data_IF_829412965107
#
_entry.id   IF_829412965107
#
_cell.length_a   1.000
_cell.length_b   1.000
_cell.length_c   1.000
_cell.angle_alpha   90.00
_cell.angle_beta   90.00
_cell.angle_gamma   90.00
#
_symmetry.space_group_name_H-M   'P 1'
#
loop_
_entity.id
_entity.type
_entity.pdbx_description
1 polymer ?
#
# COMPACT_ATOMS: atom_id res chain seq x y z
N UNK A 1 -30.21 8.80 -9.34
CA UNK A 1 -28.90 8.55 -8.26
C UNK A 1 -28.44 10.63 -8.04
N UNK A 2 -28.57 10.21 -6.68
CA UNK A 2 -28.36 11.89 -6.05
C UNK A 2 -26.81 11.92 -6.02
N UNK A 3 -26.10 12.50 -7.32
CA UNK A 3 -24.44 12.90 -6.59
C UNK A 3 -24.58 14.30 -6.27
N UNK A 4 -25.48 15.00 -6.23
CA UNK A 4 -24.93 16.48 -6.19
C UNK A 4 -25.06 16.21 -3.95
N UNK A 5 -25.44 15.09 -3.50
CA UNK A 5 -26.05 15.27 -2.12
C UNK A 5 -24.99 14.67 -1.29
N UNK A 6 -23.87 13.57 -2.44
CA UNK A 6 -22.58 12.70 -1.75
C UNK A 6 -21.35 14.01 -1.51
N UNK A 7 -21.26 14.93 -2.83
CA UNK A 7 -20.20 15.95 -2.43
C UNK A 7 -19.68 16.48 -0.95
N UNK A 8 -20.77 17.25 -0.47
CA UNK A 8 -20.77 18.17 0.53
C UNK A 8 -20.20 17.39 2.17
N UNK A 9 -20.03 16.05 2.25
CA UNK A 9 -19.49 15.67 3.21
C UNK A 9 -19.35 14.63 3.02
N UNK A 10 -18.33 13.46 2.06
CA UNK A 10 -17.41 12.81 1.61
C UNK A 10 -16.20 12.62 2.57
N UNK A 11 -15.67 13.96 2.76
CA UNK A 11 -14.22 13.88 3.04
C UNK A 11 -14.49 13.90 4.62
N UNK A 12 -15.38 14.56 5.11
CA UNK A 12 -15.71 14.35 6.63
C UNK A 12 -16.15 12.79 6.92
N UNK A 13 -17.19 11.97 6.08
CA UNK A 13 -17.41 10.46 6.65
C UNK A 13 -16.11 9.97 6.32
N UNK A 14 -15.31 9.90 5.61
CA UNK A 14 -13.88 9.00 5.54
C UNK A 14 -12.71 9.52 6.44
N UNK A 15 -12.76 10.71 7.29
CA UNK A 15 -12.00 11.33 8.37
C UNK A 15 -12.66 10.62 9.63
N UNK A 16 -13.96 10.80 9.55
CA UNK A 16 -14.86 9.74 10.59
C UNK A 16 -13.97 8.06 10.26
N UNK A 17 -14.05 7.82 9.18
CA UNK A 17 -13.87 6.60 8.85
C UNK A 17 -12.12 5.72 9.43
N UNK A 18 -11.73 6.96 9.52
CA UNK A 18 -10.21 6.91 9.73
C UNK A 18 -9.32 7.42 11.02
N UNK A 19 -10.33 7.71 11.94
CA UNK A 19 -10.35 7.30 13.14
C UNK A 19 -10.45 6.12 14.39
N UNK A 20 -10.62 5.97 15.51
CA UNK A 20 -10.68 5.24 16.27
C UNK A 20 -12.29 5.26 16.50
N UNK A 21 -13.58 5.76 16.14
CA UNK A 21 -14.53 5.33 15.85
C UNK A 21 -14.95 3.94 14.27
N UNK A 22 -13.79 3.97 13.54
CA UNK A 22 -14.04 3.07 12.34
C UNK A 22 -12.82 2.08 12.19
N UNK A 23 -11.70 2.32 11.54
CA UNK A 23 -10.56 1.28 11.27
C UNK A 23 -9.40 2.46 11.81
N UNK A 24 -9.27 2.76 12.96
CA UNK A 24 -8.37 3.49 13.59
C UNK A 24 -7.90 4.31 12.86
N UNK A 25 -7.13 5.74 13.71
CA UNK A 25 -6.28 6.74 13.23
C UNK A 25 -4.94 6.04 11.97
N UNK A 26 -5.28 6.74 10.91
CA UNK A 26 -4.06 7.25 9.89
C UNK A 26 -2.64 7.72 10.64
N UNK A 27 -1.83 7.65 10.85
CA UNK A 27 -0.71 8.53 11.29
C UNK A 27 -0.64 9.78 10.67
N UNK A 28 -0.72 9.65 9.23
CA UNK A 28 -0.63 10.91 8.10
C UNK A 28 -1.53 12.06 8.42
N UNK A 29 -2.54 11.80 9.19
CA UNK A 29 -3.12 12.81 9.34
C UNK A 29 -3.37 13.54 10.91
N UNK A 30 -2.83 12.70 11.77
CA UNK A 30 -2.45 12.91 12.61
C UNK A 30 -1.01 13.25 13.66
N UNK A 31 -0.73 14.23 13.40
CA UNK A 31 0.69 14.68 13.89
C UNK A 31 0.75 14.23 15.08
N UNK A 32 0.22 14.43 16.22
CA UNK A 32 0.66 13.66 17.72
C UNK A 32 0.27 12.46 17.93
N UNK A 33 0.18 11.45 16.84
CA UNK A 33 -0.06 10.05 16.74
C UNK A 33 1.13 9.48 17.27
N UNK A 34 1.03 8.21 18.06
CA UNK A 34 2.17 7.46 18.44
C UNK A 34 1.80 6.39 18.18
N UNK A 35 2.94 5.34 18.46
CA UNK A 35 2.40 3.86 18.31
C UNK A 35 2.63 3.09 19.75
N UNK A 36 2.44 3.74 20.94
CA UNK A 36 2.74 3.58 21.77
C UNK A 36 1.25 2.45 22.41
N UNK A 37 0.22 2.53 21.91
CA UNK A 37 -1.20 2.04 21.97
C UNK A 37 -1.62 1.55 20.35
N UNK A 38 -0.90 1.73 19.60
CA UNK A 38 -1.11 0.81 18.57
C UNK A 38 -1.34 -0.64 18.39
N UNK A 39 -2.29 -1.57 18.54
CA UNK A 39 -2.83 -2.59 18.22
C UNK A 39 -3.11 -3.01 16.44
N UNK A 40 -2.03 -3.43 16.25
CA UNK A 40 -2.17 -4.03 14.76
C UNK A 40 -2.98 -5.14 14.42
N UNK A 41 -3.55 -6.13 15.56
CA UNK A 41 -4.22 -7.53 14.94
C UNK A 41 -5.58 -6.33 15.17
N UNK A 42 -6.01 -5.63 15.96
CA UNK A 42 -7.25 -5.22 15.73
C UNK A 42 -7.55 -4.50 14.53
N UNK A 43 -6.60 -3.48 14.36
CA UNK A 43 -6.68 -2.24 12.87
C UNK A 43 -6.85 -3.55 11.71
N UNK A 44 -6.43 -4.41 11.63
CA UNK A 44 -5.82 -5.70 10.53
C UNK A 44 -7.63 -6.20 10.18
N UNK A 45 -8.12 -6.64 11.65
CA UNK A 45 -9.97 -6.84 11.80
C UNK A 45 -10.09 -5.94 11.06
N UNK A 46 -10.20 -5.36 11.70
CA UNK A 46 -11.19 -4.08 11.36
C UNK A 46 -11.35 -3.29 9.92
N UNK A 47 -10.37 -3.28 9.35
CA UNK A 47 -9.77 -3.27 7.58
C UNK A 47 -10.47 -4.56 6.67
N UNK A 48 -10.27 -6.08 7.37
CA UNK A 48 -11.15 -7.12 6.62
C UNK A 48 -12.04 -7.01 7.07
N UNK A 49 -13.17 -6.49 7.98
CA UNK A 49 -14.46 -6.66 8.35
C UNK A 49 -15.00 -5.28 7.20
N UNK A 50 -14.74 -4.14 6.52
CA UNK A 50 -14.83 -3.38 5.75
C UNK A 50 -14.11 -3.77 4.16
N UNK A 51 -14.05 -4.92 4.05
CA UNK A 51 -13.58 -5.60 2.57
C UNK A 51 -11.92 -5.35 2.27
N UNK A 52 -11.45 -4.45 3.04
CA UNK A 52 -9.65 -3.94 2.83
C UNK A 52 -8.82 -4.77 3.19
N UNK A 53 -8.62 -6.32 2.29
CA UNK A 53 -7.44 -6.95 3.14
C UNK A 53 -6.18 -6.35 2.51
N UNK A 54 -5.36 -6.04 3.12
CA UNK A 54 -4.09 -4.95 3.16
C UNK A 54 -2.96 -6.17 2.90
N UNK A 55 -2.63 -6.86 3.44
CA UNK A 55 -1.33 -8.03 3.57
C UNK A 55 -1.17 -9.35 2.78
N UNK A 56 -2.94 -9.44 3.78
CA UNK A 56 -2.75 -11.45 3.30
C UNK A 56 -4.67 -11.39 2.97
N UNK A 57 -4.99 -12.22 1.57
CA UNK A 57 -6.70 -12.30 1.73
C UNK A 57 -6.59 -13.74 2.55
N UNK A 58 -7.92 -13.68 3.08
CA UNK A 58 -8.39 -14.89 4.23
C UNK A 58 -9.95 -15.71 3.56
N UNK A 59 -10.25 -16.56 3.01
CA UNK A 59 -11.20 -17.32 2.88
C UNK A 59 -11.39 -18.32 3.47
N UNK A 60 -12.74 -18.99 3.84
CA UNK A 60 -13.02 -20.27 3.73
C UNK A 60 -13.71 -20.78 2.96
N UNK A 61 -13.18 -22.03 2.26
CA UNK A 61 -14.23 -23.20 1.75
C UNK A 61 -13.96 -24.46 2.05
N UNK A 62 -14.80 -25.03 1.52
CA UNK A 62 -14.82 -26.87 1.90
C UNK A 62 -14.12 -27.26 0.66
N UNK A 63 -13.15 -27.67 0.78
CA UNK A 63 -12.35 -28.27 -0.82
C UNK A 63 -13.12 -29.46 -1.23
N UNK A 64 -13.38 -30.17 -2.39
CA UNK A 64 -13.93 -31.14 -3.08
C UNK A 64 -13.79 -32.32 -2.26
N UNK A 65 -12.58 -32.75 -1.76
CA UNK A 65 -12.53 -33.48 -1.46
C UNK A 65 -12.51 -33.83 0.31
N UNK A 66 -13.09 -33.01 0.82
CA UNK A 66 -12.94 -33.15 2.50
C UNK A 66 -14.84 -32.53 2.45
N UNK A 67 -14.96 -32.69 3.65
CA UNK A 67 -16.59 -32.12 4.20
C UNK A 67 -15.93 -31.22 5.18
N UNK A 68 -14.31 -30.90 5.52
CA UNK A 68 -13.76 -30.02 6.27
C UNK A 68 -13.97 -28.33 5.70
N UNK A 69 -13.95 -27.38 6.14
CA UNK A 69 -13.82 -26.22 5.80
C UNK A 69 -12.27 -25.57 6.35
N UNK A 70 -11.61 -25.56 5.06
CA UNK A 70 -10.21 -24.86 5.40
C UNK A 70 -10.48 -23.54 5.34
N UNK A 71 -9.53 -22.81 6.35
CA UNK A 71 -9.08 -21.34 5.85
C UNK A 71 -7.98 -21.28 5.35
N UNK A 72 -7.85 -20.52 3.66
CA UNK A 72 -6.63 -20.40 2.85
C UNK A 72 -6.80 -18.90 3.14
N UNK A 73 -5.38 -18.54 3.40
CA UNK A 73 -4.43 -17.36 3.68
C UNK A 73 -3.52 -17.15 2.41
N UNK A 74 -3.28 -15.67 1.63
CA UNK A 74 -2.26 -16.03 0.40
C UNK A 74 -1.93 -14.16 0.74
N UNK A 75 -1.39 -13.46 0.14
CA UNK A 75 -0.72 -12.40 0.42
C UNK A 75 -1.61 -11.82 -0.38
N UNK A 76 -1.95 -10.13 -0.32
CA UNK A 76 -2.95 -9.44 -0.72
C UNK A 76 -1.42 -8.79 -1.82
N UNK A 77 -1.99 -8.25 -3.02
CA UNK A 77 -0.87 -7.57 -4.01
C UNK A 77 -1.02 -6.26 -4.02
N UNK A 78 -0.01 -5.66 -3.51
CA UNK A 78 0.32 -4.20 -3.95
C UNK A 78 0.01 -4.03 -5.25
N UNK A 79 -0.82 -2.56 -5.57
CA UNK A 79 -1.13 -2.05 -6.16
C UNK A 79 0.92 -1.77 -7.46
N UNK A 80 1.42 -1.70 -6.94
CA UNK A 80 2.83 -1.28 -7.57
C UNK A 80 3.50 -3.08 -7.38
N UNK A 81 2.94 -3.73 -7.44
CA UNK A 81 3.55 -5.35 -7.23
C UNK A 81 3.16 -5.75 -8.74
N UNK A 82 2.16 -5.36 -9.56
CA UNK A 82 1.91 -5.79 -10.75
C UNK A 82 3.18 -6.13 -11.70
N UNK A 83 3.08 -7.53 -11.63
CA UNK A 83 4.46 -8.05 -12.39
C UNK A 83 4.18 -7.80 -14.03
N UNK A 84 3.52 -7.20 -14.28
CA UNK A 84 3.15 -7.31 -16.22
C UNK A 84 3.41 -5.61 -16.44
N UNK A 85 3.76 -4.93 -15.38
CA UNK A 85 4.17 -3.74 -15.77
C UNK A 85 6.17 -3.48 -15.82
N UNK A 86 6.57 -3.83 -17.02
CA UNK A 86 8.26 -3.51 -17.51
C UNK A 86 8.26 -2.18 -17.90
N UNK A 87 9.46 -1.49 -17.66
CA UNK A 87 10.36 -0.21 -18.12
C UNK A 87 9.42 0.83 -17.96
N UNK A 88 9.41 1.93 -18.55
CA UNK A 88 8.96 2.90 -19.29
C UNK A 88 7.51 3.19 -18.10
N UNK A 89 6.55 1.56 -18.53
CA UNK A 89 4.79 2.19 -18.16
C UNK A 89 5.21 1.98 -16.48
N UNK A 90 6.28 1.47 -15.82
CA UNK A 90 6.48 1.16 -14.69
C UNK A 90 6.74 2.15 -14.04
N UNK A 91 7.38 3.32 -14.14
CA UNK A 91 7.71 4.55 -14.01
C UNK A 91 6.52 5.40 -14.06
N UNK A 92 6.09 5.13 -15.07
CA UNK A 92 4.55 6.25 -15.13
C UNK A 92 3.57 5.89 -14.21
N UNK A 93 3.14 4.44 -13.98
CA UNK A 93 2.42 3.67 -13.13
C UNK A 93 2.81 4.66 -11.47
N UNK A 94 3.92 3.87 -11.29
CA UNK A 94 4.45 4.82 -10.27
C UNK A 94 4.35 6.13 -9.75
N UNK A 95 4.43 6.95 -10.51
CA UNK A 95 4.35 8.69 -10.82
C UNK A 95 2.67 8.59 -10.54
N UNK A 96 1.95 8.07 -11.59
CA UNK A 96 0.56 8.36 -11.35
C UNK A 96 0.10 7.67 -9.98
N UNK A 97 0.41 7.08 -9.53
CA UNK A 97 0.10 6.21 -7.80
C UNK A 97 0.83 7.50 -6.71
N UNK A 98 1.55 8.06 -6.80
CA UNK A 98 2.28 8.89 -6.22
C UNK A 98 1.68 9.95 -6.42
N UNK A 99 1.60 10.22 -7.74
CA UNK A 99 0.53 11.91 -7.38
C UNK A 99 -0.81 11.47 -6.72
N UNK A 100 -1.65 10.56 -7.20
CA UNK A 100 -3.03 10.34 -6.42
C UNK A 100 -2.71 10.41 -4.98
N UNK A 101 -1.58 9.40 -4.60
CA UNK A 101 -1.20 9.51 -3.19
C UNK A 101 -1.17 11.11 -2.64
N UNK A 102 -0.04 12.35 -2.91
CA UNK A 102 -0.53 13.51 -2.86
C UNK A 102 -1.75 13.95 -2.61
N UNK A 103 -2.37 13.69 -3.62
CA UNK A 103 -3.47 14.99 -3.61
C UNK A 103 -4.69 14.06 -3.22
N UNK A 104 -4.77 12.80 -2.54
CA UNK A 104 -5.51 12.02 -1.39
C UNK A 104 -4.77 12.59 0.15
N UNK A 105 -4.17 13.00 0.05
CA UNK A 105 -3.28 13.67 1.35
C UNK A 105 -3.36 14.87 1.89
N UNK A 106 -3.31 15.35 0.86
CA UNK A 106 -3.89 17.10 -0.02
C UNK A 106 -5.22 17.50 0.89
N UNK A 107 -6.07 16.49 0.17
CA UNK A 107 -7.41 16.34 0.26
C UNK A 107 -7.90 16.22 1.64
N UNK A 108 -7.35 15.36 2.15
CA UNK A 108 -7.55 15.02 3.62
C UNK A 108 -6.84 15.90 4.83
N UNK A 109 -6.12 17.16 4.16
CA UNK A 109 -5.73 18.32 4.85
C UNK A 109 -4.68 18.15 5.63
N UNK A 110 -3.62 16.99 5.22
CA UNK A 110 -2.42 17.05 5.42
C UNK A 110 -1.08 18.25 5.10
N UNK A 111 -0.67 18.36 6.63
CA UNK A 111 0.13 20.22 5.69
C UNK A 111 1.06 19.63 4.67
N UNK A 112 1.37 20.35 3.82
CA UNK A 112 2.45 20.26 2.33
C UNK A 112 3.52 19.59 3.60
N UNK A 113 4.49 20.27 3.85
CA UNK A 113 5.05 20.03 4.58
C UNK A 113 5.45 17.79 4.83
N UNK A 114 4.75 17.85 5.19
CA UNK A 114 4.47 16.24 5.90
C UNK A 114 3.85 15.46 4.66
N UNK A 115 3.00 15.95 3.76
CA UNK A 115 2.54 15.42 2.23
C UNK A 115 3.22 14.51 1.51
N UNK A 116 4.69 15.53 1.34
CA UNK A 116 5.35 14.68 0.23
C UNK A 116 6.77 13.45 1.00
N UNK A 117 6.83 14.32 2.68
CA UNK A 117 7.73 12.92 3.13
C UNK A 117 6.53 11.63 3.50
N UNK A 118 5.66 11.92 4.20
CA UNK A 118 4.63 10.72 4.37
C UNK A 118 4.51 9.92 3.02
N UNK A 119 3.99 10.56 1.98
CA UNK A 119 3.49 9.90 0.47
C UNK A 119 5.02 9.17 0.04
N UNK A 120 6.45 9.06 0.48
CA UNK A 120 7.37 8.49 0.31
C UNK A 120 7.46 7.00 0.91
N UNK A 121 7.24 7.69 2.22
CA UNK A 121 7.62 6.48 3.23
C UNK A 121 6.38 5.31 3.14
N UNK A 122 5.32 5.74 2.65
CA UNK A 122 4.42 4.98 2.12
C UNK A 122 4.78 4.22 1.14
N UNK A 123 4.68 4.89 0.22
CA UNK A 123 5.06 4.21 -1.37
C UNK A 123 6.42 3.29 -0.81
N UNK A 124 7.29 3.75 -0.24
CA UNK A 124 8.70 2.60 -0.23
C UNK A 124 8.24 1.24 0.73
N UNK A 125 7.18 1.74 2.03
CA UNK A 125 6.76 0.25 2.18
C UNK A 125 5.84 -0.51 1.40
N UNK A 126 5.33 0.14 0.49
CA UNK A 126 4.44 -0.69 -0.56
C UNK A 126 5.50 -1.63 -1.56
N UNK A 127 6.88 -0.98 -2.12
CA UNK A 127 7.18 -1.25 -2.84
C UNK A 127 8.11 -2.11 -2.15
N UNK A 128 8.57 -2.41 -1.14
CA UNK A 128 9.17 -3.25 -0.15
C UNK A 128 8.26 -4.65 -0.13
N UNK A 129 7.08 -4.45 0.52
CA UNK A 129 5.91 -5.62 0.18
C UNK A 129 6.19 -6.18 -0.92
N UNK A 130 5.58 -4.98 -1.94
CA UNK A 130 5.79 -5.76 -3.60
C UNK A 130 7.02 -6.60 -3.97
N UNK A 131 8.17 -6.35 -3.40
CA UNK A 131 9.11 -7.29 -3.56
C UNK A 131 9.17 -8.62 -2.87
N UNK A 132 8.14 -8.33 -1.68
CA UNK A 132 8.31 -9.56 -0.71
C UNK A 132 7.65 -10.83 -1.29
N UNK A 133 6.48 -9.98 -1.68
CA UNK A 133 5.09 -10.95 -2.41
C UNK A 133 5.48 -11.10 -3.27
N UNK A 134 6.03 -11.07 -4.79
CA UNK A 134 6.81 -11.32 -5.76
C UNK A 134 7.67 -12.16 -5.84
N UNK A 135 8.25 -12.13 -4.27
CA UNK A 135 9.42 -13.48 -4.64
C UNK A 135 8.65 -14.42 -4.02
N UNK A 136 7.88 -14.64 -3.18
CA UNK A 136 6.54 -15.77 -2.29
C UNK A 136 6.14 -15.88 -3.70
N UNK A 137 5.64 -15.63 -4.81
CA UNK A 137 4.59 -15.71 -5.81
C UNK A 137 5.39 -16.41 -6.74
N UNK A 138 6.74 -16.15 -7.43
CA UNK A 138 7.69 -16.72 -7.68
C UNK A 138 8.19 -17.95 -7.36
N UNK A 139 8.79 -18.10 -5.93
CA UNK A 139 9.06 -19.85 -5.14
C UNK A 139 7.62 -20.32 -5.12
N UNK A 140 6.50 -20.08 -4.98
CA UNK A 140 5.25 -20.99 -5.44
C UNK A 140 5.24 -21.72 -6.43
N UNK A 141 5.63 -20.71 -7.57
CA UNK A 141 5.23 -21.34 -9.02
C UNK A 141 6.29 -22.18 -9.16
N UNK A 142 7.68 -21.90 -8.96
CA UNK A 142 8.97 -23.26 -8.87
C UNK A 142 8.83 -24.21 -8.53
N UNK A 143 7.77 -24.57 -7.12
CA UNK A 143 7.42 -25.51 -5.94
C UNK A 143 6.35 -26.57 -6.87
N UNK A 144 5.59 -25.36 -7.27
CA UNK A 144 4.17 -25.98 -8.03
C UNK A 144 4.81 -27.20 -9.63
N UNK A 145 6.17 -26.29 -10.05
CA UNK A 145 6.63 -26.56 -11.24
C UNK A 145 7.42 -27.89 -11.05
N UNK A 146 8.52 -27.75 -9.68
CA UNK A 146 9.44 -28.90 -9.53
C UNK A 146 8.72 -29.85 -8.92
N UNK A 147 7.58 -30.24 -8.39
CA UNK A 147 7.42 -31.33 -7.09
C UNK A 147 8.07 -31.61 -6.13
N UNK A 148 8.71 -30.59 -5.88
CA UNK A 148 10.10 -31.08 -5.07
C UNK A 148 9.90 -30.27 -4.17
N UNK A 149 9.68 -30.20 -2.48
CA UNK A 149 10.08 -29.34 -1.14
C UNK A 149 11.29 -29.03 -0.83
N UNK A 150 12.46 -28.86 -1.97
CA UNK A 150 13.58 -27.97 -1.36
C UNK A 150 13.73 -26.92 -2.24
N UNK A 151 13.21 -26.07 -2.09
CA UNK A 151 13.80 -24.80 -2.92
C UNK A 151 14.12 -23.59 -1.90
N UNK A 152 15.85 -23.18 -2.51
CA UNK A 152 16.23 -22.14 -1.46
C UNK A 152 15.40 -21.22 -1.76
N UNK A 153 15.40 -19.96 -0.51
CA UNK A 153 14.95 -18.94 -0.05
C UNK A 153 15.87 -17.85 -0.57
N UNK A 154 15.70 -17.58 -1.74
CA UNK A 154 16.12 -16.11 -2.53
C UNK A 154 16.21 -14.59 -1.51
N UNK A 155 16.29 -14.46 -0.69
CA UNK A 155 16.37 -13.07 0.17
C UNK A 155 17.94 -12.47 -0.74
N UNK A 156 17.88 -11.17 -2.12
CA UNK A 156 18.89 -10.28 -2.02
C UNK A 156 18.56 -9.60 -3.26
N UNK A 157 18.65 -8.37 -2.85
CA UNK A 157 18.97 -7.35 -3.87
C UNK A 157 17.88 -6.60 -4.78
N UNK A 158 16.92 -5.34 -4.08
CA UNK A 158 16.58 -4.95 -5.16
C UNK A 158 15.90 -3.69 -4.42
N UNK A 159 16.54 -2.40 -4.03
CA UNK A 159 16.68 -1.41 -3.44
C UNK A 159 16.93 -0.07 -4.54
N UNK A 160 17.68 -0.53 -5.39
CA UNK A 160 18.57 1.24 -6.15
C UNK A 160 17.42 1.37 -6.78
N UNK A 161 15.97 1.22 -7.52
CA UNK A 161 15.27 2.19 -8.35
C UNK A 161 14.48 3.33 -7.36
N UNK A 162 14.14 2.73 -5.83
CA UNK A 162 13.92 3.50 -4.80
C UNK A 162 14.55 4.68 -4.48
N UNK A 163 15.80 4.33 -3.90
CA UNK A 163 16.71 5.57 -3.83
C UNK A 163 16.73 6.64 -5.02
N UNK A 164 17.03 5.81 -6.49
CA UNK A 164 17.08 6.91 -7.66
C UNK A 164 15.77 7.64 -7.56
N UNK A 165 14.97 7.16 -7.69
CA UNK A 165 13.62 8.00 -7.88
C UNK A 165 13.29 9.09 -6.97
N UNK A 166 13.62 8.66 -5.08
CA UNK A 166 13.67 9.66 -4.44
C UNK A 166 15.22 10.73 -4.82
N UNK A 167 15.75 10.33 -4.63
CA UNK A 167 16.85 11.55 -5.39
C UNK A 167 16.22 12.15 -6.48
N UNK A 168 16.02 11.67 -7.73
CA UNK A 168 15.07 12.39 -8.75
C UNK A 168 14.03 13.55 -8.23
N UNK A 169 13.45 12.95 -7.11
CA UNK A 169 11.81 14.15 -6.86
C UNK A 169 12.43 14.76 -6.04
N UNK A 170 13.74 14.92 -5.21
CA UNK A 170 14.67 16.19 -4.20
C UNK A 170 15.09 16.72 -4.94
N UNK A 171 15.84 16.44 -5.89
CA UNK A 171 16.21 17.57 -7.06
C UNK A 171 15.47 18.54 -7.37
N UNK A 172 14.10 17.96 -8.06
CA UNK A 172 13.13 18.54 -8.75
C UNK A 172 12.85 19.39 -7.41
N UNK A 173 12.69 19.14 -6.61
CA UNK A 173 12.30 20.35 -5.69
C UNK A 173 12.91 21.43 -5.06
N UNK A 174 13.97 21.26 -5.58
CA UNK A 174 15.50 22.26 -5.14
C UNK A 174 15.54 23.76 -6.57
N UNK A 175 14.68 22.99 -7.07
CA UNK A 175 15.07 23.97 -8.89
C UNK A 175 13.74 25.14 -8.65
N UNK A 176 12.54 24.49 -7.95
CA UNK A 176 11.08 25.48 -7.75
C UNK A 176 11.39 26.46 -6.97
N UNK A 177 12.59 27.22 -6.88
CA UNK A 177 12.15 29.10 -6.42
C UNK A 177 13.18 29.44 -6.91
N UNK A 178 13.33 29.73 -8.44
CA UNK A 178 14.37 31.45 -8.78
C UNK A 178 12.80 31.91 -10.00
N UNK A 179 11.75 32.63 -8.83
CA UNK A 179 11.44 33.28 -9.52
C UNK A 179 12.12 34.48 -10.36
N UNK A 180 12.38 34.02 -11.94
CA UNK A 180 12.65 35.84 -12.20
C UNK A 180 11.84 36.70 -12.35
N UNK A 181 12.35 37.38 -11.65
CA UNK A 181 11.68 39.23 -11.38
C UNK A 181 11.80 39.41 -13.04
#
# INVERSE_FOLDING_TARGET
MHEDTLEDDSVQVLRLFLSERGVGHWPVLDADWSSGDMNLEWRLAMLFVHHTPVFFHMYSDSPSFTSEYILTIYPASSPLGAKEVSGADRERIFEAYHKLLIETLRLLGVPEVRVQADSFDIIGFELQFSMITNIYKSWLRQVEESGTENVFHPATKKLAFYSTYRDKQRRAGEVGFEMYE
#
